data_IF_083687116723
#
_entry.id   IF_083687116723
#
_cell.length_a   1.000
_cell.length_b   1.000
_cell.length_c   1.000
_cell.angle_alpha   90.00
_cell.angle_beta   90.00
_cell.angle_gamma   90.00
#
_symmetry.space_group_name_H-M   'P 1'
#
loop_
_entity.id
_entity.type
_entity.pdbx_description
1 polymer ?
#
# COMPACT_ATOMS: atom_id res chain seq x y z
N UNK A 1 -15.89 -6.31 -4.15
CA UNK A 1 -14.76 -6.11 -5.13
C UNK A 1 -14.05 -7.26 -5.06
N UNK A 2 -14.53 -7.39 -7.19
CA UNK A 2 -13.67 -8.88 -7.19
C UNK A 2 -12.37 -9.28 -6.59
N UNK A 3 -12.19 -10.58 -6.56
CA UNK A 3 -10.96 -11.13 -5.88
C UNK A 3 -9.63 -11.39 -6.80
N UNK A 4 -9.81 -11.07 -8.51
CA UNK A 4 -8.53 -11.17 -8.83
C UNK A 4 -8.43 -9.03 -8.99
N UNK A 5 -9.48 -8.59 -8.74
CA UNK A 5 -8.97 -6.55 -8.41
C UNK A 5 -8.33 -6.69 -7.02
N UNK A 6 -8.94 -7.37 -5.91
CA UNK A 6 -8.55 -7.37 -4.52
C UNK A 6 -6.34 -8.25 -4.69
N UNK A 7 -6.72 -8.87 -5.72
CA UNK A 7 -5.31 -9.78 -5.56
C UNK A 7 -4.17 -8.78 -6.29
N UNK A 8 -4.80 -8.53 -7.64
CA UNK A 8 -3.92 -7.43 -8.16
C UNK A 8 -3.84 -5.87 -7.13
N UNK A 9 -4.56 -5.37 -7.00
CA UNK A 9 -4.10 -4.36 -5.85
C UNK A 9 -3.19 -4.60 -4.79
N UNK A 10 -3.36 -5.92 -4.20
CA UNK A 10 -2.68 -6.21 -3.07
C UNK A 10 -1.43 -6.08 -3.79
N UNK A 11 -1.22 -6.80 -5.10
CA UNK A 11 0.00 -6.98 -5.42
C UNK A 11 1.08 -6.05 -5.85
N UNK A 12 -0.14 -5.18 -6.42
CA UNK A 12 0.90 -3.59 -6.48
C UNK A 12 1.52 -2.86 -5.45
N UNK A 13 0.24 -2.94 -4.14
CA UNK A 13 0.97 -2.46 -3.14
C UNK A 13 2.31 -3.19 -2.18
N UNK A 14 2.75 -4.87 -3.12
CA UNK A 14 3.50 -5.04 -2.44
C UNK A 14 4.97 -5.34 -3.15
N UNK A 15 4.64 -4.68 -3.89
CA UNK A 15 5.47 -4.78 -4.81
C UNK A 15 7.18 -4.11 -4.32
N UNK A 16 8.08 -4.87 -4.07
CA UNK A 16 9.88 -4.51 -3.73
C UNK A 16 10.11 -3.69 -4.32
N UNK A 17 11.09 -2.79 -3.64
CA UNK A 17 11.27 -1.59 -4.29
C UNK A 17 12.90 -1.77 -4.66
N UNK A 18 13.75 -2.80 -5.69
CA UNK A 18 14.64 -3.26 -5.27
C UNK A 18 15.13 -2.54 -6.65
N UNK A 19 16.38 -1.07 -6.33
CA UNK A 19 16.66 -0.17 -7.33
C UNK A 19 15.90 0.80 -7.07
N UNK A 20 15.42 2.06 -8.57
CA UNK A 20 15.19 2.86 -8.19
C UNK A 20 13.34 3.05 -8.13
N UNK A 21 13.12 4.08 -7.08
CA UNK A 21 11.79 4.82 -6.55
C UNK A 21 10.95 4.60 -7.34
N UNK A 22 11.05 5.14 -8.79
CA UNK A 22 10.62 5.18 -9.77
C UNK A 22 9.61 4.19 -10.54
N UNK A 23 10.51 2.90 -10.27
CA UNK A 23 9.65 1.36 -10.70
C UNK A 23 8.55 0.82 -10.23
N UNK A 24 8.23 1.76 -9.02
CA UNK A 24 6.60 1.25 -8.31
C UNK A 24 6.02 2.17 -9.11
N UNK A 25 5.14 1.41 -9.74
CA UNK A 25 3.90 2.32 -10.22
C UNK A 25 2.89 2.92 -9.26
N UNK A 26 3.08 2.62 -8.17
CA UNK A 26 2.08 3.17 -7.31
C UNK A 26 3.04 4.13 -6.71
N UNK A 27 4.48 4.66 -6.36
CA UNK A 27 5.15 5.57 -6.00
C UNK A 27 4.75 6.94 -6.81
N UNK A 28 4.84 6.55 -8.02
CA UNK A 28 5.30 7.38 -9.69
C UNK A 28 3.84 7.90 -9.41
N UNK A 29 2.81 7.28 -9.17
CA UNK A 29 1.07 7.74 -9.02
C UNK A 29 1.31 8.79 -8.24
N UNK A 30 1.50 7.94 -7.08
CA UNK A 30 1.77 9.26 -5.52
C UNK A 30 2.62 10.65 -5.78
N UNK A 31 3.52 10.11 -6.32
CA UNK A 31 4.55 11.54 -6.72
C UNK A 31 3.62 12.68 -7.78
N UNK A 32 2.96 12.12 -8.66
CA UNK A 32 1.75 12.61 -9.93
C UNK A 32 0.93 13.40 -8.72
N UNK A 33 0.41 12.75 -7.93
CA UNK A 33 -0.77 13.26 -7.20
C UNK A 33 -0.49 14.41 -6.00
N UNK A 34 1.14 14.68 -6.03
CA UNK A 34 1.31 15.46 -4.73
C UNK A 34 2.08 16.60 -5.70
N UNK A 35 1.58 16.44 -7.12
CA UNK A 35 1.62 18.02 -7.96
C UNK A 35 0.65 18.62 -7.72
N UNK A 36 0.55 20.24 -7.48
CA UNK A 36 -0.91 20.99 -7.24
C UNK A 36 -1.32 21.35 -8.44
N UNK A 37 -2.46 21.18 -8.70
CA UNK A 37 -2.87 21.62 -10.15
C UNK A 37 -2.51 22.90 -10.50
N UNK A 38 -2.40 24.02 -9.74
CA UNK A 38 -2.31 25.13 -9.80
C UNK A 38 -1.03 25.25 -11.30
N UNK A 39 -1.01 25.90 -11.99
CA UNK A 39 -0.29 26.42 -13.02
C UNK A 39 0.93 26.47 -12.54
N UNK A 40 1.31 26.88 -11.41
CA UNK A 40 2.66 27.07 -11.14
C UNK A 40 3.35 25.97 -10.77
N UNK A 41 2.68 24.62 -10.53
CA UNK A 41 3.20 23.47 -10.99
C UNK A 41 4.01 22.51 -9.75
N UNK A 42 3.90 23.81 -8.29
CA UNK A 42 4.37 22.85 -7.60
C UNK A 42 4.16 22.21 -6.75
N UNK A 43 4.55 21.07 -6.02
CA UNK A 43 4.26 20.51 -5.24
C UNK A 43 3.63 20.81 -4.60
N UNK A 44 2.14 20.02 -3.31
CA UNK A 44 1.21 20.08 -2.70
C UNK A 44 2.06 20.35 -1.03
N UNK A 45 1.93 21.68 -0.14
CA UNK A 45 2.32 21.41 0.73
C UNK A 45 2.11 20.17 1.67
N UNK A 46 2.80 19.83 2.55
CA UNK A 46 3.06 18.47 3.38
C UNK A 46 1.78 18.23 4.27
N UNK A 47 0.86 20.01 4.62
CA UNK A 47 0.58 19.84 5.31
C UNK A 47 -1.20 19.57 4.70
N UNK A 48 -1.29 19.54 3.33
CA UNK A 48 -2.29 19.28 2.66
C UNK A 48 -2.09 17.66 1.67
N UNK A 49 -1.04 17.40 1.66
CA UNK A 49 -0.87 16.12 1.15
C UNK A 49 -0.60 14.89 2.07
N UNK A 50 -0.50 14.87 3.31
CA UNK A 50 -0.20 14.27 4.73
C UNK A 50 -2.09 13.14 4.51
N UNK A 51 -2.97 14.20 5.19
CA UNK A 51 -4.35 13.54 5.19
C UNK A 51 -4.82 12.65 3.67
N UNK A 52 -3.86 12.89 2.57
CA UNK A 52 -4.17 12.14 1.78
C UNK A 52 -3.48 11.05 0.94
N UNK A 53 -2.18 10.81 1.64
CA UNK A 53 -1.17 9.76 1.85
C UNK A 53 -1.55 8.92 2.78
N UNK A 54 -2.10 9.47 4.07
CA UNK A 54 -3.03 8.36 5.44
C UNK A 54 -3.94 7.77 4.84
N UNK A 55 -5.15 8.59 4.20
CA UNK A 55 -6.01 8.01 3.58
C UNK A 55 -5.95 6.43 2.63
N UNK A 56 -4.56 6.64 1.53
CA UNK A 56 -3.88 5.81 0.70
C UNK A 56 -3.55 4.63 1.50
N UNK A 57 -2.94 4.79 3.01
CA UNK A 57 -2.59 3.67 3.73
C UNK A 57 -3.58 3.19 4.46
N UNK A 58 -4.36 3.82 4.72
CA UNK A 58 -5.41 3.13 5.26
C UNK A 58 -6.57 1.85 4.42
N UNK A 59 -6.66 2.84 3.04
CA UNK A 59 -7.29 1.89 2.06
C UNK A 59 -6.73 0.69 2.13
N UNK A 60 -5.26 1.02 1.62
CA UNK A 60 -4.02 -0.48 1.85
C UNK A 60 -3.88 -1.36 2.50
N UNK A 61 -4.46 -1.20 3.93
CA UNK A 61 -4.65 -1.94 5.02
C UNK A 61 -5.78 -2.47 5.23
N UNK A 62 -7.08 -1.87 4.82
CA UNK A 62 -8.20 -2.12 4.87
C UNK A 62 -8.18 -3.25 3.55
N UNK A 63 -7.66 -3.13 1.87
CA UNK A 63 -7.76 -4.62 1.27
C UNK A 63 -7.12 -5.36 2.05
N UNK A 64 -6.05 -5.70 2.75
CA UNK A 64 -5.10 -7.04 3.47
C UNK A 64 -6.08 -7.36 4.51
N UNK A 65 -6.61 -6.53 4.93
CA UNK A 65 -8.08 -7.54 6.16
C UNK A 65 -9.30 -8.07 5.77
N UNK A 66 -9.46 -7.27 4.26
CA UNK A 66 -10.51 -8.42 3.47
C UNK A 66 -10.38 -9.38 2.79
N UNK A 67 -9.33 -9.45 2.31
CA UNK A 67 -8.49 -10.62 2.31
C UNK A 67 -8.02 -11.70 3.25
N UNK A 68 -7.62 -11.01 4.37
CA UNK A 68 -7.44 -12.23 4.96
C UNK A 68 -9.13 -12.41 5.51
N UNK A 69 -10.22 -11.83 5.56
CA UNK A 69 -11.56 -12.15 5.89
C UNK A 69 -12.01 -13.39 4.74
N UNK A 70 -11.78 -12.67 3.46
CA UNK A 70 -12.19 -13.79 2.32
C UNK A 70 -11.05 -15.23 2.42
N UNK A 71 -10.36 -15.35 2.84
CA UNK A 71 -9.69 -17.06 2.98
C UNK A 71 -10.03 -17.09 4.30
N UNK A 72 -11.09 -16.60 5.21
CA UNK A 72 -11.05 -17.02 5.92
C UNK A 72 -12.55 -18.04 5.84
N UNK A 73 -13.09 -16.85 5.44
CA UNK A 73 -14.70 -17.32 5.02
C UNK A 73 -14.49 -18.73 4.00
N UNK A 74 -13.48 -18.80 2.85
CA UNK A 74 -13.36 -19.86 2.20
C UNK A 74 -12.92 -20.89 3.06
N UNK A 75 -12.89 -21.03 3.96
CA UNK A 75 -12.49 -22.25 4.88
C UNK A 75 -10.72 -22.68 4.76
N UNK A 76 -9.79 -21.47 4.16
CA UNK A 76 -8.70 -21.51 3.57
C UNK A 76 -7.82 -21.44 4.50
N UNK A 77 -7.89 -20.90 6.01
CA UNK A 77 -7.00 -20.08 6.85
C UNK A 77 -7.89 -20.53 8.11
N UNK A 78 -7.33 -20.57 9.14
CA UNK A 78 -7.83 -21.54 10.52
C UNK A 78 -8.63 -20.03 11.59
N UNK A 79 -7.24 -19.02 11.57
CA UNK A 79 -7.40 -17.64 12.11
C UNK A 79 -6.87 -16.45 11.62
N UNK A 80 -7.93 -15.47 11.88
CA UNK A 80 -8.24 -13.92 11.15
C UNK A 80 -6.96 -13.01 11.47
N UNK A 81 -5.95 -13.52 12.70
CA UNK A 81 -5.18 -12.70 13.22
C UNK A 81 -3.98 -13.41 13.19
N UNK A 82 -3.81 -15.01 12.40
CA UNK A 82 -2.62 -15.17 12.25
C UNK A 82 -1.91 -14.80 10.81
N UNK A 83 -3.01 -14.35 9.96
CA UNK A 83 -2.94 -14.17 8.58
C UNK A 83 -2.49 -12.87 8.74
N UNK A 84 -3.43 -11.66 9.60
CA UNK A 84 -2.78 -9.99 9.93
C UNK A 84 -1.47 -10.10 10.14
N UNK A 85 -1.19 -11.34 11.28
CA UNK A 85 -0.07 -11.07 11.51
C UNK A 85 1.00 -11.30 10.60
N UNK A 86 1.17 -11.93 9.92
CA UNK A 86 1.76 -12.85 8.76
C UNK A 86 2.25 -11.50 7.91
N UNK A 87 0.99 -11.08 7.33
CA UNK A 87 1.07 -9.70 6.59
C UNK A 87 1.48 -8.54 7.02
N UNK A 88 1.21 -8.40 8.21
CA UNK A 88 1.68 -7.02 9.11
C UNK A 88 3.15 -7.14 9.32
N UNK A 89 3.52 -8.52 9.62
CA UNK A 89 5.23 -9.01 9.59
C UNK A 89 5.74 -8.36 8.36
N UNK A 90 5.43 -8.74 7.10
CA UNK A 90 5.73 -8.70 5.85
C UNK A 90 6.03 -7.35 5.41
N UNK A 91 4.85 -6.60 5.55
CA UNK A 91 5.04 -4.66 5.48
C UNK A 91 5.77 -4.26 6.43
N UNK A 92 5.70 -4.44 7.82
CA UNK A 92 6.51 -3.61 9.23
C UNK A 92 8.12 -3.90 9.08
N UNK A 93 8.22 -5.52 8.10
CA UNK A 93 9.80 -5.54 8.21
C UNK A 93 10.53 -5.21 6.97
N UNK A 94 9.87 -5.09 5.97
CA UNK A 94 10.37 -4.30 5.09
C UNK A 94 10.27 -2.82 4.80
N UNK A 95 9.94 -2.05 5.36
CA UNK A 95 9.86 -0.41 5.99
C UNK A 95 10.90 -0.29 6.78
N UNK A 96 11.36 -1.69 7.58
CA UNK A 96 12.44 -1.29 8.78
C UNK A 96 13.99 -1.32 7.91
N UNK A 97 13.96 -2.05 6.74
CA UNK A 97 15.08 -1.65 5.57
C UNK A 97 15.52 -0.43 5.25
N UNK A 98 15.66 0.58 5.39
CA UNK A 98 16.09 1.72 5.25
C UNK A 98 17.05 1.11 4.05
N UNK A 99 17.21 2.22 2.58
CA UNK A 99 18.08 2.12 2.03
C UNK A 99 19.51 2.68 2.23
N UNK A 100 19.70 2.60 3.88
CA UNK A 100 21.16 3.49 4.13
C UNK A 100 22.09 1.93 4.84
N UNK A 101 22.64 1.33 3.74
CA UNK A 101 23.23 0.47 3.75
C UNK A 101 23.97 -0.21 2.45
#
# INVERSE_FOLDING_TARGET
>A
MDKACLLLCISLLDHTLQGDYFESVILSFLAVLGIDEKPSGVFRSTLNYSPDLSKFIKMAQMLVVQRAITRVENGKAEHLSNLLDETRMRFIIRCTRTAFD
#
